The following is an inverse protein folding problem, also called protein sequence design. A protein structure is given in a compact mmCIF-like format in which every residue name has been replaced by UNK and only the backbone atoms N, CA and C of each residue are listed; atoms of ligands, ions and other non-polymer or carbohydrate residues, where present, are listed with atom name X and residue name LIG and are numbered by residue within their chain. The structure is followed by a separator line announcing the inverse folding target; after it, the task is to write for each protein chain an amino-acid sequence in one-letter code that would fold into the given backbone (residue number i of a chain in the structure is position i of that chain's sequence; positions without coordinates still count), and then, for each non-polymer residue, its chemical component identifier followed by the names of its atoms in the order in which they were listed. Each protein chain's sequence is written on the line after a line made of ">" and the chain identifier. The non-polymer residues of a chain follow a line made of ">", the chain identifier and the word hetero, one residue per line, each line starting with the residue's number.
data_IF_605931966218
#
_entry.id   IF_605931966218
#
_cell.length_a   1.000
_cell.length_b   1.000
_cell.length_c   1.000
_cell.angle_alpha   90.00
_cell.angle_beta   90.00
_cell.angle_gamma   90.00
#
_symmetry.space_group_name_H-M   'P 1'
#
loop_
_entity.id
_entity.type
_entity.pdbx_description
1 polymer ?
#
# COMPACT_ATOMS: atom_id res chain seq x y z
N UNK A 1 5.86 -28.22 -11.47
CA UNK A 1 5.25 -26.51 -10.38
C UNK A 1 5.50 -26.92 -8.91
N UNK A 2 5.48 -26.72 -8.07
CA UNK A 2 5.73 -27.40 -6.68
C UNK A 2 5.03 -26.63 -5.86
N UNK A 3 4.62 -24.81 -6.14
CA UNK A 3 3.51 -24.15 -5.57
C UNK A 3 2.52 -24.45 -6.17
N UNK A 4 1.60 -25.52 -5.71
CA UNK A 4 0.27 -25.74 -5.99
C UNK A 4 -0.96 -25.96 -5.27
N UNK A 5 -0.55 -24.99 -3.85
CA UNK A 5 -1.61 -25.36 -2.55
C UNK A 5 -2.60 -23.93 -2.99
N UNK A 6 -2.41 -23.00 -4.03
CA UNK A 6 -3.16 -22.02 -3.95
C UNK A 6 -2.95 -21.34 -5.47
N UNK A 7 -3.61 -20.04 -5.53
CA UNK A 7 -3.90 -19.47 -7.01
C UNK A 7 -2.42 -19.09 -7.27
N UNK A 8 -1.73 -19.13 -8.60
CA UNK A 8 -1.11 -18.42 -9.53
C UNK A 8 0.48 -19.02 -8.35
N UNK A 9 0.50 -19.97 -7.85
CA UNK A 9 1.95 -20.60 -6.85
C UNK A 9 3.22 -19.84 -7.39
N UNK A 10 4.24 -19.84 -6.78
CA UNK A 10 5.45 -19.21 -7.05
C UNK A 10 6.66 -19.51 -5.60
N UNK A 11 7.62 -20.33 -6.18
CA UNK A 11 8.61 -20.67 -5.06
C UNK A 11 8.95 -19.17 -4.87
N UNK A 12 9.86 -19.00 -3.93
CA UNK A 12 10.44 -17.47 -2.95
C UNK A 12 11.87 -18.28 -2.88
N UNK A 13 12.19 -17.28 -3.81
CA UNK A 13 14.01 -17.32 -3.69
C UNK A 13 14.51 -16.17 -2.78
N UNK A 14 14.88 -17.27 -1.41
CA UNK A 14 15.78 -16.07 -0.81
C UNK A 14 17.24 -15.55 -1.11
N UNK A 15 17.32 -14.34 -1.22
CA UNK A 15 18.67 -13.39 -1.75
C UNK A 15 19.66 -14.05 -0.71
N UNK A 16 20.00 -14.78 0.28
CA UNK A 16 21.19 -15.14 0.59
C UNK A 16 21.02 -17.25 1.04
N UNK A 17 21.18 -17.10 0.04
CA UNK A 17 21.81 -18.55 -0.06
C UNK A 17 21.14 -19.84 -0.01
N UNK A 18 19.82 -19.84 0.95
CA UNK A 18 19.28 -20.70 1.63
C UNK A 18 17.86 -20.47 0.61
N UNK A 19 17.67 -21.79 -0.29
CA UNK A 19 16.11 -22.25 -0.89
C UNK A 19 15.19 -21.72 0.21
N UNK A 20 14.57 -20.57 0.28
CA UNK A 20 13.12 -21.07 1.11
C UNK A 20 12.29 -21.92 0.19
N UNK A 21 11.91 -23.09 1.28
CA UNK A 21 10.97 -23.93 0.09
C UNK A 21 9.69 -23.35 0.94
N UNK A 22 9.73 -22.10 0.37
CA UNK A 22 8.00 -21.75 0.37
C UNK A 22 7.63 -20.84 -0.50
N UNK A 23 6.56 -20.98 -0.72
CA UNK A 23 5.47 -20.58 -1.84
C UNK A 23 4.73 -19.67 -1.07
N UNK A 24 4.69 -18.58 -2.26
CA UNK A 24 3.59 -17.51 -2.35
C UNK A 24 2.12 -17.77 -3.18
N UNK A 25 1.31 -17.03 -2.96
CA UNK A 25 -0.05 -17.50 -3.59
C UNK A 25 -0.46 -16.20 -3.71
N UNK A 26 -1.44 -15.79 -4.47
CA UNK A 26 -2.06 -14.72 -4.73
C UNK A 26 -3.61 -15.02 -4.02
N UNK A 27 -3.65 -13.77 -3.53
CA UNK A 27 -4.74 -13.63 -1.92
C UNK A 27 -6.06 -12.94 -3.34
N UNK A 28 -5.85 -12.58 -4.22
CA UNK A 28 -6.64 -11.36 -5.25
C UNK A 28 -5.88 -11.70 -6.45
N UNK A 29 -7.35 -11.55 -7.69
CA UNK A 29 -7.37 -11.22 -8.84
C UNK A 29 -8.03 -10.28 -9.54
N UNK A 30 -8.82 -9.56 -8.68
CA UNK A 30 -9.97 -8.01 -8.41
C UNK A 30 -10.21 -8.27 -7.28
N UNK A 31 -10.83 -6.82 -7.49
CA UNK A 31 -10.81 -5.92 -5.97
C UNK A 31 -12.40 -6.28 -5.46
N UNK A 32 -12.88 -6.87 -6.42
CA UNK A 32 -14.01 -7.95 -5.60
C UNK A 32 -13.67 -8.97 -4.66
N UNK A 33 -12.57 -9.74 -4.70
CA UNK A 33 -11.91 -10.77 -4.26
C UNK A 33 -11.88 -10.17 -2.65
N UNK A 34 -11.13 -8.87 -2.24
CA UNK A 34 -11.52 -7.80 -1.44
C UNK A 34 -12.05 -7.05 -0.33
N UNK A 35 -13.53 -7.65 -1.01
CA UNK A 35 -14.93 -7.11 -0.23
C UNK A 35 -14.62 -5.81 -0.72
N UNK A 36 -14.67 -4.99 -1.72
CA UNK A 36 -14.59 -3.80 -2.22
C UNK A 36 -13.58 -2.57 -1.85
N UNK A 37 -12.51 -3.62 -1.49
CA UNK A 37 -10.93 -2.96 -1.44
C UNK A 37 -10.08 -3.04 -2.32
N UNK A 38 -8.97 -2.49 -2.52
CA UNK A 38 -8.24 -2.40 -3.49
C UNK A 38 -7.26 -3.72 -3.44
N UNK A 39 -7.44 -4.60 -4.85
CA UNK A 39 -6.47 -5.96 -4.82
C UNK A 39 -5.10 -5.36 -5.32
N UNK A 40 -3.89 -5.12 -4.35
CA UNK A 40 -2.51 -4.64 -4.88
C UNK A 40 -1.80 -5.71 -5.81
N UNK A 41 -1.59 -5.49 -7.33
CA UNK A 41 -0.63 -6.24 -7.48
C UNK A 41 1.13 -6.56 -7.09
N UNK A 42 1.20 -7.26 -7.30
CA UNK A 42 2.83 -7.76 -6.57
C UNK A 42 3.67 -6.94 -6.92
N UNK A 43 4.56 -6.87 -6.22
CA UNK A 43 5.59 -5.42 -5.77
C UNK A 43 6.75 -5.94 -6.68
N UNK A 44 6.79 -7.62 -7.08
CA UNK A 44 8.20 -8.29 -7.35
C UNK A 44 7.80 -9.55 -8.00
N UNK A 45 8.45 -10.32 -9.08
CA UNK A 45 8.06 -11.70 -9.15
C UNK A 45 7.86 -12.78 -7.83
N UNK A 46 8.13 -12.51 -6.71
CA UNK A 46 7.96 -13.62 -5.61
C UNK A 46 6.99 -13.18 -4.70
N UNK A 47 6.22 -11.93 -4.89
CA UNK A 47 5.47 -11.43 -3.69
C UNK A 47 3.97 -11.80 -4.16
N UNK A 48 2.99 -12.09 -3.36
CA UNK A 48 1.42 -12.05 -3.72
C UNK A 48 1.10 -11.20 -3.99
N UNK A 49 -0.15 -10.69 -5.30
CA UNK A 49 -0.91 -9.74 -4.72
C UNK A 49 -2.03 -10.01 -3.50
N UNK A 50 -1.86 -8.75 -2.66
CA UNK A 50 -2.95 -9.00 -1.61
C UNK A 50 -4.13 -7.77 -1.51
N UNK A 51 -4.86 -7.96 -0.59
CA UNK A 51 -5.85 -6.49 -0.27
C UNK A 51 -5.11 -5.92 0.96
N UNK A 52 -5.37 -5.05 -0.14
CA UNK A 52 -4.93 -3.54 0.86
C UNK A 52 -6.25 -3.31 1.96
N UNK A 53 -5.70 -2.18 2.68
CA UNK A 53 -6.44 -1.40 3.33
C UNK A 53 -6.94 -0.23 2.95
N UNK A 54 -8.08 0.45 3.38
CA UNK A 54 -8.97 1.51 2.67
C UNK A 54 -10.47 1.94 2.41
N UNK A 55 -10.50 2.86 1.61
CA UNK A 55 -12.23 2.79 1.99
C UNK A 55 -12.41 3.39 -0.07
N UNK A 56 -11.75 3.44 -0.96
CA UNK A 56 -12.01 3.56 -1.79
C UNK A 56 -10.70 2.12 -2.94
N UNK A 57 -11.64 2.13 -4.33
CA UNK A 57 -10.75 1.29 -5.59
C UNK A 57 -10.89 2.58 -6.51
N UNK A 58 -11.22 3.47 -6.38
CA UNK A 58 -11.43 4.63 -7.51
C UNK A 58 -12.07 5.83 -7.11
N UNK A 59 -11.54 6.89 -7.68
CA UNK A 59 -11.95 8.67 -7.54
C UNK A 59 -13.59 8.57 -7.47
N UNK A 60 -14.45 7.52 -7.59
CA UNK A 60 -15.81 7.47 -8.10
C UNK A 60 -16.30 7.04 -6.58
N UNK A 61 -15.87 6.71 -6.06
CA UNK A 61 -15.56 5.95 -4.64
C UNK A 61 -16.13 7.15 -3.29
N UNK A 62 -14.90 8.41 -3.47
CA UNK A 62 -14.94 8.93 -3.07
C UNK A 62 -16.10 10.28 -3.15
N UNK A 63 -16.57 10.32 -4.23
CA UNK A 63 -17.81 11.78 -4.06
C UNK A 63 -17.46 12.52 -4.94
N UNK A 64 -17.49 13.51 -5.68
CA UNK A 64 -17.72 14.71 -6.49
C UNK A 64 -16.34 15.65 -5.84
N UNK A 65 -15.63 15.59 -6.34
CA UNK A 65 -14.42 16.43 -6.18
C UNK A 65 -13.48 16.02 -5.50
N UNK A 66 -13.29 14.33 -5.11
CA UNK A 66 -12.64 13.62 -4.21
C UNK A 66 -11.75 12.86 -5.20
N UNK A 67 -10.87 12.17 -4.22
CA UNK A 67 -9.59 11.40 -5.35
C UNK A 67 -9.06 10.30 -4.27
N UNK A 68 -9.29 9.23 -5.19
CA UNK A 68 -8.88 7.87 -4.14
C UNK A 68 -6.91 7.45 -4.79
N UNK A 69 -6.44 7.94 -3.34
CA UNK A 69 -5.15 7.73 -3.52
C UNK A 69 -4.60 6.42 -2.54
N UNK A 70 -3.02 6.20 -3.18
CA UNK A 70 -2.19 5.39 -2.30
C UNK A 70 -1.56 5.65 -1.28
N UNK A 71 -1.89 5.14 -0.37
CA UNK A 71 -0.90 5.61 0.79
C UNK A 71 0.06 5.04 1.00
N UNK A 72 1.29 5.13 1.38
CA UNK A 72 2.68 4.78 1.53
C UNK A 72 3.37 4.41 2.65
N UNK A 73 3.91 3.49 3.00
CA UNK A 73 4.76 3.16 4.14
C UNK A 73 6.12 2.49 3.79
N UNK A 74 7.51 3.36 4.80
CA UNK A 74 8.37 2.80 4.23
C UNK A 74 9.27 2.49 5.52
N UNK A 75 8.53 1.97 6.39
CA UNK A 75 8.87 0.79 7.59
C UNK A 75 9.53 -0.54 7.04
N UNK A 76 10.19 -0.63 7.26
CA UNK A 76 11.48 -1.79 7.06
C UNK A 76 10.12 -3.05 7.02
N UNK A 77 9.32 -3.38 7.59
CA UNK A 77 8.89 -4.25 7.68
C UNK A 77 7.00 -4.48 6.83
N UNK A 78 6.76 -3.12 6.60
CA UNK A 78 5.81 -2.72 5.74
C UNK A 78 6.26 -1.49 4.58
N UNK A 79 7.00 -2.20 3.98
CA UNK A 79 7.54 -1.09 2.38
C UNK A 79 6.22 -0.90 1.76
N UNK A 80 5.84 0.03 0.75
CA UNK A 80 5.38 0.10 -0.10
C UNK A 80 3.94 0.35 -0.06
N UNK A 81 3.01 0.37 -0.71
CA UNK A 81 1.29 0.34 -0.78
C UNK A 81 0.93 -0.12 0.57
N UNK A 82 0.39 0.82 1.29
CA UNK A 82 -0.21 0.10 2.14
C UNK A 82 -1.75 0.27 2.29
N UNK A 83 -2.55 0.68 1.41
CA UNK A 83 -3.69 1.34 1.13
C UNK A 83 -4.17 2.48 0.33
N UNK A 84 -5.47 2.50 0.18
CA UNK A 84 -6.01 3.29 -0.67
C UNK A 84 -7.34 4.28 0.03
N UNK A 85 -7.19 5.52 -0.09
CA UNK A 85 -7.64 6.11 1.00
C UNK A 85 -8.33 7.57 0.26
N UNK A 86 -9.41 7.79 0.25
CA UNK A 86 -10.30 9.38 0.08
C UNK A 86 -9.51 10.54 0.41
N UNK A 87 -8.88 11.03 -0.25
CA UNK A 87 -9.42 12.75 -0.05
C UNK A 87 -9.87 13.40 0.70
N UNK A 88 -9.71 14.23 1.68
CA UNK A 88 -10.92 15.11 2.12
C UNK A 88 -10.18 16.36 2.01
N UNK A 89 -11.07 17.75 2.34
CA UNK A 89 -11.05 18.97 2.36
C UNK A 89 -10.47 18.98 3.26
N UNK A 90 -10.75 18.20 4.47
CA UNK A 90 -9.79 18.23 5.86
C UNK A 90 -8.08 18.23 5.54
N UNK A 91 -8.06 17.24 4.52
CA UNK A 91 -6.42 17.14 4.63
C UNK A 91 -5.71 18.01 4.87
N UNK A 92 -4.50 17.71 5.33
CA UNK A 92 -3.40 18.52 5.64
C UNK A 92 -2.15 18.96 4.08
N UNK A 93 -2.56 17.78 3.60
CA UNK A 93 -1.70 17.52 2.24
C UNK A 93 -2.45 16.94 0.87
N UNK A 94 -2.13 17.13 -0.06
CA UNK A 94 -2.50 16.54 -1.67
C UNK A 94 -1.78 15.36 -2.54
N UNK A 95 -0.59 16.02 -2.32
CA UNK A 95 0.67 15.54 -2.73
C UNK A 95 2.10 15.79 -1.99
N UNK A 96 2.62 14.85 -2.33
CA UNK A 96 4.38 15.10 -1.90
C UNK A 96 5.07 16.31 -2.21
N UNK A 97 4.44 16.60 -2.94
CA UNK A 97 5.09 18.26 -3.19
C UNK A 97 4.53 19.39 -1.80
N UNK A 98 3.24 19.11 -1.44
CA UNK A 98 2.92 19.94 0.11
C UNK A 98 4.25 19.54 0.83
N UNK A 99 4.84 18.27 1.15
CA UNK A 99 5.19 17.97 1.91
C UNK A 99 6.90 18.09 1.86
N UNK A 100 7.54 18.92 1.06
CA UNK A 100 8.42 19.85 0.74
C UNK A 100 8.99 20.36 1.99
N UNK A 101 9.68 20.09 2.58
CA UNK A 101 10.72 21.11 3.82
C UNK A 101 11.61 21.54 3.00
N UNK A 102 12.09 23.36 3.55
CA UNK A 102 13.48 23.86 2.99
C UNK A 102 13.94 22.98 3.73
N UNK A 103 15.02 22.06 3.65
CA UNK A 103 16.31 21.54 4.51
C UNK A 103 16.06 20.62 5.05
N UNK A 104 14.89 19.58 4.93
CA UNK A 104 14.80 18.00 5.49
C UNK A 104 14.16 17.07 4.27
N UNK A 105 14.42 16.20 5.00
CA UNK A 105 14.30 14.88 3.65
C UNK A 105 12.78 15.42 3.71
N UNK A 106 12.70 14.88 1.88
CA UNK A 106 11.68 14.77 0.87
C UNK A 106 10.38 13.96 1.77
N UNK A 107 9.54 14.88 2.16
CA UNK A 107 8.21 14.40 2.71
C UNK A 107 7.14 13.58 2.21
N UNK A 108 6.16 12.49 2.43
CA UNK A 108 5.23 11.91 1.74
C UNK A 108 4.21 12.29 2.40
N UNK A 109 3.08 12.87 1.55
CA UNK A 109 1.59 12.96 1.70
C UNK A 109 1.30 11.23 2.33
N UNK A 110 0.87 11.21 3.29
CA UNK A 110 0.57 9.87 3.64
C UNK A 110 -0.85 9.79 4.56
N UNK A 111 -1.57 9.02 4.27
CA UNK A 111 -2.70 8.48 4.98
C UNK A 111 -2.34 7.95 6.45
N UNK A 112 -2.98 9.68 7.49
CA UNK A 112 -2.49 8.89 8.90
C UNK A 112 -4.06 7.88 9.39
N UNK A 113 -3.77 6.54 9.73
CA UNK A 113 -5.17 5.97 10.34
C UNK A 113 -5.31 6.16 11.96
N UNK A 114 -4.92 7.76 12.44
CA UNK A 114 -4.95 8.06 13.81
C UNK A 114 -5.58 9.51 13.75
N UNK A 115 -5.56 9.79 12.93
CA UNK A 115 -6.08 11.49 12.39
C UNK A 115 -7.38 11.51 11.20
N UNK A 116 -7.26 9.82 10.72
CA UNK A 116 -8.07 9.76 9.76
C UNK A 116 -8.05 10.50 8.25
N UNK A 117 -6.80 11.31 8.46
CA UNK A 117 -6.38 12.59 7.33
C UNK A 117 -5.64 12.30 6.17
N UNK A 118 -5.22 13.15 5.61
CA UNK A 118 -3.99 12.60 4.75
C UNK A 118 -2.64 13.70 5.42
N UNK A 119 -1.68 13.58 6.04
CA UNK A 119 -0.66 14.08 6.95
C UNK A 119 0.57 13.56 5.66
N UNK A 120 1.71 14.94 5.77
CA UNK A 120 2.66 14.73 5.94
C UNK A 120 3.56 14.34 6.75
N UNK A 121 4.11 13.05 6.04
CA UNK A 121 5.26 12.21 7.05
C UNK A 121 7.10 12.51 6.34
N UNK A 122 7.62 13.25 7.76
CA UNK A 122 8.87 12.80 7.20
C UNK A 122 9.51 12.12 7.65
N UNK A 123 9.08 11.43 8.89
CA UNK A 123 10.03 10.10 8.81
C UNK A 123 8.80 8.86 8.82
N UNK A 124 8.94 7.92 8.50
CA UNK A 124 8.14 6.75 8.44
C UNK A 124 7.16 6.69 9.92
N UNK A 125 6.38 7.14 9.59
CA UNK A 125 5.16 6.99 10.76
C UNK A 125 5.45 6.13 11.84
N UNK A 126 6.70 6.42 12.93
CA UNK A 126 6.55 5.31 13.57
C UNK A 126 5.64 5.88 14.66
N UNK A 127 4.56 4.38 14.97
CA UNK A 127 4.03 4.51 16.42
C UNK A 127 5.14 4.34 17.59
N UNK A 128 5.08 4.13 18.72
CA UNK A 128 5.86 4.69 20.35
C UNK A 128 6.06 3.12 20.09
#
# INVERSE_FOLDING_TARGET
>A
ADCTEGDNGRCMVSVVGAHVNSCSYDKCFTDAACGGKACICRESASLPNSCAEGNCTVDADCGVGRFCSPSVSFQATNFGVTGYWCHEASDACVDDADCQKQGADSGVCAYDPKTTHWACSHEAFLPP
#
